data_IF_235528654056
#
_entry.id   IF_235528654056
#
_cell.length_a   1.000
_cell.length_b   1.000
_cell.length_c   1.000
_cell.angle_alpha   90.00
_cell.angle_beta   90.00
_cell.angle_gamma   90.00
#
_symmetry.space_group_name_H-M   'P 1'
#
loop_
_entity.id
_entity.type
_entity.pdbx_description
1 polymer ?
#
# COMPACT_ATOMS: atom_id res chain seq x y z
N UNK A 1 16.14 -52.88 44.15
CA UNK A 1 16.55 -53.22 42.42
C UNK A 1 15.55 -52.14 41.86
N UNK A 2 16.19 -51.78 40.65
CA UNK A 2 15.11 -51.13 39.26
C UNK A 2 13.48 -50.38 39.40
N UNK A 3 13.36 -49.46 38.98
CA UNK A 3 13.84 -48.28 38.14
C UNK A 3 13.08 -47.16 37.53
N UNK A 4 13.19 -46.22 37.84
CA UNK A 4 12.20 -44.74 37.12
C UNK A 4 11.24 -44.88 36.58
N UNK A 5 10.53 -44.08 37.07
CA UNK A 5 10.11 -43.00 36.03
C UNK A 5 9.51 -40.97 36.28
N UNK A 6 10.81 -40.17 36.01
CA UNK A 6 10.72 -39.29 36.14
C UNK A 6 9.93 -38.13 34.79
N UNK A 7 8.97 -37.68 34.96
CA UNK A 7 8.03 -37.20 34.52
C UNK A 7 8.21 -35.52 34.25
N UNK A 8 9.06 -35.09 33.31
CA UNK A 8 9.55 -33.96 33.16
C UNK A 8 8.20 -33.18 32.05
N UNK A 9 7.27 -32.16 32.73
CA UNK A 9 6.75 -31.72 31.39
C UNK A 9 7.36 -30.54 31.86
N UNK A 10 7.99 -30.58 30.34
CA UNK A 10 8.92 -29.12 30.07
C UNK A 10 7.44 -28.49 28.65
N UNK A 11 6.62 -27.42 29.35
CA UNK A 11 5.76 -27.05 28.35
C UNK A 11 6.34 -25.60 27.36
N UNK A 12 7.47 -26.04 26.10
CA UNK A 12 7.93 -25.04 25.37
C UNK A 12 7.26 -24.15 24.92
N UNK A 13 6.51 -23.03 25.38
CA UNK A 13 6.58 -21.59 25.00
C UNK A 13 7.17 -21.01 23.59
N UNK A 14 6.76 -21.85 22.77
CA UNK A 14 7.22 -21.09 20.93
C UNK A 14 6.73 -20.08 21.11
N UNK A 15 7.14 -18.69 21.23
CA UNK A 15 6.89 -17.45 21.01
C UNK A 15 7.55 -17.17 19.80
N UNK A 16 6.38 -17.71 18.42
CA UNK A 16 6.87 -17.33 16.91
C UNK A 16 6.05 -15.81 16.95
N UNK A 17 7.85 -15.49 16.97
CA UNK A 17 7.67 -13.84 17.02
C UNK A 17 7.87 -13.93 15.24
N UNK A 18 6.28 -13.98 14.47
CA UNK A 18 5.83 -13.81 12.91
C UNK A 18 6.78 -11.97 12.83
N UNK A 19 7.59 -12.67 11.55
CA UNK A 19 8.22 -11.24 11.31
C UNK A 19 7.57 -10.53 10.10
N UNK A 20 6.74 -9.58 10.22
CA UNK A 20 6.22 -8.83 9.26
C UNK A 20 7.52 -7.68 8.27
N UNK A 21 8.02 -7.91 7.83
CA UNK A 21 9.59 -7.43 7.07
C UNK A 21 9.17 -7.39 5.92
N UNK A 22 9.12 -8.30 5.67
CA UNK A 22 9.74 -8.50 3.87
C UNK A 22 8.39 -7.74 3.20
N UNK A 23 6.98 -7.79 3.12
CA UNK A 23 5.99 -6.88 2.46
C UNK A 23 6.02 -5.46 2.81
N UNK A 24 6.56 -4.93 3.65
CA UNK A 24 6.98 -3.48 3.85
C UNK A 24 8.15 -2.76 2.83
N UNK A 25 9.37 -3.85 3.24
CA UNK A 25 10.26 -3.15 2.47
C UNK A 25 10.54 -3.13 0.57
N UNK A 26 9.42 -3.96 0.09
CA UNK A 26 9.20 -4.29 -1.33
C UNK A 26 8.38 -3.19 -1.99
N UNK A 27 7.28 -2.63 -0.90
CA UNK A 27 6.33 -1.32 -1.64
C UNK A 27 7.24 -0.08 -1.22
N UNK A 28 8.14 0.45 -0.09
CA UNK A 28 8.89 1.28 0.22
C UNK A 28 9.72 1.40 -1.06
N UNK A 29 10.55 0.75 -1.46
CA UNK A 29 11.64 0.44 -2.48
C UNK A 29 10.78 1.06 -3.45
N UNK A 30 9.53 0.11 -4.19
CA UNK A 30 9.12 0.73 -4.97
C UNK A 30 8.41 1.78 -5.23
N UNK A 31 7.80 2.51 -4.19
CA UNK A 31 7.84 4.04 -4.31
C UNK A 31 8.68 5.10 -4.00
N UNK A 32 9.87 4.73 -3.51
CA UNK A 32 10.99 5.28 -3.81
C UNK A 32 11.67 5.32 -5.48
N UNK A 33 11.54 4.53 -5.89
CA UNK A 33 11.81 4.13 -7.63
C UNK A 33 10.95 5.51 -8.04
N UNK A 34 9.97 5.27 -7.91
CA UNK A 34 8.61 6.17 -8.14
C UNK A 34 8.81 7.61 -8.34
N UNK A 35 9.45 7.87 -7.02
CA UNK A 35 9.91 9.35 -6.80
C UNK A 35 11.21 9.70 -7.34
N UNK A 36 12.56 8.88 -7.63
CA UNK A 36 13.38 8.78 -8.72
C UNK A 36 12.71 9.07 -9.97
N UNK A 37 11.81 8.38 -10.62
CA UNK A 37 11.14 8.06 -11.99
C UNK A 37 10.59 9.91 -12.30
N UNK A 38 9.43 9.99 -10.98
CA UNK A 38 8.92 11.75 -11.07
C UNK A 38 10.52 12.84 -11.19
N UNK A 39 11.42 12.14 -10.61
CA UNK A 39 12.58 13.35 -10.32
C UNK A 39 13.45 13.65 -11.81
N UNK A 40 12.95 12.75 -12.24
CA UNK A 40 13.60 12.02 -13.67
C UNK A 40 12.23 12.54 -14.99
N UNK A 41 11.33 12.95 -14.45
CA UNK A 41 10.58 13.49 -15.19
C UNK A 41 9.39 12.28 -16.00
N UNK A 42 9.97 11.00 -15.87
CA UNK A 42 9.31 9.95 -16.18
C UNK A 42 7.78 9.68 -15.80
N UNK A 43 7.23 10.35 -14.77
CA UNK A 43 5.81 9.69 -14.04
C UNK A 43 5.82 10.77 -13.88
N UNK A 44 4.34 11.44 -13.72
CA UNK A 44 3.79 12.55 -13.13
C UNK A 44 4.26 12.46 -11.21
N UNK A 45 4.66 13.32 -10.49
CA UNK A 45 4.73 13.66 -9.12
C UNK A 45 3.52 13.09 -8.66
N UNK A 46 3.80 12.03 -7.55
CA UNK A 46 2.08 11.29 -6.80
C UNK A 46 1.75 12.82 -6.46
N UNK A 47 1.92 13.67 -5.41
CA UNK A 47 1.66 14.45 -5.02
C UNK A 47 0.90 15.74 -5.86
N UNK A 48 1.14 15.62 -6.95
CA UNK A 48 0.25 16.29 -8.75
C UNK A 48 -0.62 15.35 -8.87
N UNK A 49 -0.45 14.11 -8.99
CA UNK A 49 -1.65 13.35 -8.92
C UNK A 49 -2.78 13.55 -8.33
N UNK A 50 -2.23 13.07 -6.82
CA UNK A 50 -3.23 13.40 -5.90
C UNK A 50 -4.43 15.25 -6.14
N UNK A 51 -3.63 16.46 -5.95
CA UNK A 51 -4.19 17.19 -6.07
C UNK A 51 -5.07 17.37 -7.88
N UNK A 52 -4.45 16.63 -8.44
CA UNK A 52 -5.28 16.76 -9.43
C UNK A 52 -7.05 15.78 -9.88
N UNK A 53 -6.68 14.94 -8.93
CA UNK A 53 -7.96 14.03 -8.89
C UNK A 53 -8.58 14.74 -8.03
N UNK A 54 -7.95 15.25 -6.80
CA UNK A 54 -8.89 16.19 -5.57
C UNK A 54 -9.61 17.23 -6.66
N UNK A 55 -8.91 17.85 -7.44
CA UNK A 55 -9.61 19.07 -8.66
C UNK A 55 -11.07 18.89 -8.70
N UNK A 56 -11.31 17.69 -8.97
CA UNK A 56 -12.52 16.99 -10.28
C UNK A 56 -13.85 16.66 -9.21
N UNK A 57 -14.30 16.71 -9.79
CA UNK A 57 -15.66 16.06 -8.91
C UNK A 57 -15.64 14.22 -9.69
N UNK A 58 -16.07 13.67 -9.07
CA UNK A 58 -16.97 14.03 -7.54
C UNK A 58 -15.85 13.33 -6.21
N UNK A 59 -14.54 13.58 -6.90
CA UNK A 59 -13.86 13.20 -5.65
C UNK A 59 -13.06 14.67 -5.06
N UNK A 60 -13.40 15.86 -5.31
CA UNK A 60 -13.10 16.95 -4.60
C UNK A 60 -13.86 16.89 -3.20
N UNK A 61 -15.03 16.12 -3.22
CA UNK A 61 -15.93 16.21 -2.24
C UNK A 61 -15.39 14.66 -1.13
N UNK A 62 -14.51 14.16 -1.77
CA UNK A 62 -14.06 13.36 -1.00
C UNK A 62 -12.82 12.89 0.13
N UNK A 63 -12.67 12.45 0.90
CA UNK A 63 -11.21 12.52 2.26
C UNK A 63 -10.24 11.61 1.48
N UNK A 64 -8.87 12.14 0.72
CA UNK A 64 -7.98 11.34 0.57
C UNK A 64 -7.31 10.73 1.71
N UNK A 65 -7.05 8.84 2.03
CA UNK A 65 -6.64 8.65 3.01
C UNK A 65 -5.37 7.94 2.81
N UNK A 66 -4.54 8.50 2.20
CA UNK A 66 -2.86 7.97 2.09
C UNK A 66 -2.96 6.60 1.60
N UNK A 67 -1.63 6.45 1.75
CA UNK A 67 -1.23 5.13 1.29
C UNK A 67 -1.57 4.50 0.51
N UNK A 68 -0.88 5.37 -0.96
CA UNK A 68 -1.68 5.19 -2.36
C UNK A 68 -0.56 3.35 -2.55
N UNK A 69 -1.22 2.59 -3.53
CA UNK A 69 -0.26 1.60 -3.75
C UNK A 69 0.11 1.96 -5.07
N UNK A 70 1.36 1.10 -5.73
CA UNK A 70 1.38 1.42 -7.03
C UNK A 70 1.34 0.42 -7.74
N UNK A 71 0.78 -0.26 -9.14
CA UNK A 71 0.38 -1.66 -9.82
C UNK A 71 1.77 -1.18 -10.84
N UNK A 72 2.97 -1.85 -10.66
CA UNK A 72 3.94 -1.58 -12.09
C UNK A 72 3.50 -2.38 -13.17
N UNK A 73 2.74 -3.28 -13.13
CA UNK A 73 2.58 -4.33 -14.30
C UNK A 73 1.63 -3.17 -15.35
N UNK A 74 0.84 -2.62 -14.60
CA UNK A 74 0.01 -1.46 -15.39
C UNK A 74 0.28 0.00 -15.36
N UNK A 75 1.35 0.18 -14.91
CA UNK A 75 1.95 1.80 -14.59
C UNK A 75 0.63 2.82 -13.49
N UNK A 76 -0.02 2.20 -13.04
CA UNK A 76 -1.00 2.79 -12.10
C UNK A 76 -0.88 3.50 -10.95
N UNK A 77 -1.77 4.10 -10.39
CA UNK A 77 -1.44 4.86 -8.65
C UNK A 77 -3.29 3.79 -8.31
N UNK A 78 -3.04 3.45 -7.36
CA UNK A 78 -4.36 3.31 -6.58
C UNK A 78 -4.68 4.08 -5.50
N UNK A 79 -5.50 5.20 -5.70
CA UNK A 79 -5.56 6.01 -4.62
C UNK A 79 -6.73 5.90 -4.15
N UNK A 80 -6.84 5.98 -2.35
CA UNK A 80 -8.05 5.49 -1.60
C UNK A 80 -8.42 6.92 -1.32
N UNK A 81 -9.84 7.07 -1.18
CA UNK A 81 -10.77 8.01 -1.05
C UNK A 81 -11.97 7.59 -0.04
N UNK A 82 -12.05 8.34 0.92
CA UNK A 82 -13.31 8.02 1.55
C UNK A 82 -14.50 9.04 1.04
N UNK A 83 -15.55 8.54 0.67
CA UNK A 83 -17.03 8.97 0.13
C UNK A 83 -18.21 8.72 1.15
N UNK A 84 -18.15 9.59 2.25
CA UNK A 84 -18.68 9.63 3.45
C UNK A 84 -18.54 8.27 4.27
N UNK A 85 -19.23 6.76 4.55
CA UNK A 85 -19.51 5.83 4.76
C UNK A 85 -18.00 4.54 4.09
N UNK A 86 -17.78 5.01 2.37
CA UNK A 86 -17.21 3.83 1.82
C UNK A 86 -15.81 4.53 1.58
N UNK A 87 -15.54 3.70 1.28
CA UNK A 87 -14.01 3.76 0.54
C UNK A 87 -14.03 3.29 -0.86
N UNK A 88 -13.42 4.73 -1.25
CA UNK A 88 -13.62 4.44 -3.03
C UNK A 88 -11.56 4.47 -3.22
N UNK A 89 -11.26 3.17 -3.98
CA UNK A 89 -10.05 3.68 -4.89
C UNK A 89 -10.37 3.47 -6.43
N UNK A 90 -9.70 4.92 -6.44
CA UNK A 90 -9.47 5.35 -7.61
C UNK A 90 -7.81 5.07 -8.77
N UNK A 91 -7.95 4.48 -9.62
CA UNK A 91 -7.18 4.27 -10.88
C UNK A 91 -6.63 5.00 -10.97
N UNK A 92 -5.19 5.73 -11.14
CA UNK A 92 -5.05 6.47 -12.16
C UNK A 92 -3.68 6.64 -12.51
N UNK A 93 -3.24 6.65 -13.92
CA UNK A 93 -2.19 6.54 -15.21
C UNK A 93 -1.04 7.19 -14.05
N UNK A 94 0.29 6.88 -14.04
CA UNK A 94 1.30 7.32 -13.57
C UNK A 94 1.88 8.33 -14.45
N UNK A 95 1.71 8.13 -15.73
CA UNK A 95 2.56 8.95 -17.03
C UNK A 95 1.34 9.99 -16.58
N UNK A 96 -0.02 10.05 -17.17
CA UNK A 96 -0.61 10.92 -17.90
C UNK A 96 -1.54 12.21 -16.62
N UNK A 97 -1.69 11.29 -15.27
CA UNK A 97 -2.59 11.37 -14.41
C UNK A 97 -4.21 11.32 -15.10
N UNK A 98 -4.56 10.39 -15.95
CA UNK A 98 -5.88 10.20 -16.58
C UNK A 98 -6.35 9.11 -15.49
N UNK A 99 -7.44 9.40 -14.90
CA UNK A 99 -8.78 7.92 -14.15
C UNK A 99 -8.71 7.08 -14.96
N UNK A 100 -8.26 6.01 -14.85
CA UNK A 100 -8.58 4.75 -15.98
C UNK A 100 -9.34 3.78 -14.96
N UNK A 101 -9.95 4.08 -13.99
CA UNK A 101 -11.22 3.71 -12.83
C UNK A 101 -10.98 3.60 -11.39
N UNK A 102 -11.69 3.35 -11.45
CA UNK A 102 -12.53 3.12 -9.82
C UNK A 102 -13.11 1.69 -9.22
N UNK A 103 -13.37 1.71 -8.21
CA UNK A 103 -13.60 0.87 -7.30
C UNK A 103 -14.16 1.02 -5.95
N UNK A 104 -15.19 1.14 -5.57
CA UNK A 104 -15.54 1.01 -3.62
C UNK A 104 -15.29 -0.04 -3.15
#
# INVERSE_FOLDING_TARGET
MIRTLTLSLASALLLTAGTPALARGDRDRDQENLREAAAQGKVIPLGRLIAEVRSHPPYRDMTYLGGPRFIAERMVYALKFMDGNQVVVVYVDARTGRIVGRKP
#
